data_IF_241272376093
#
_entry.id   IF_241272376093
#
_cell.length_a   1.000
_cell.length_b   1.000
_cell.length_c   1.000
_cell.angle_alpha   90.00
_cell.angle_beta   90.00
_cell.angle_gamma   90.00
#
_symmetry.space_group_name_H-M   'P 1'
#
loop_
_entity.id
_entity.type
_entity.pdbx_description
1 polymer ?
#
# COMPACT_ATOMS: atom_id res chain seq x y z
N UNK A 1 -28.58 -1.65 -0.06
CA UNK A 1 -27.06 -1.12 0.38
C UNK A 1 -26.06 -1.25 -0.90
N UNK A 2 -25.86 0.57 -1.20
CA UNK A 2 -24.88 0.68 -2.20
C UNK A 2 -23.69 0.39 -1.53
N UNK A 3 -22.70 -0.19 -1.59
CA UNK A 3 -21.30 -0.42 -1.70
C UNK A 3 -20.41 0.69 -1.41
N UNK A 4 -19.83 1.28 -0.72
CA UNK A 4 -19.07 2.41 -0.52
C UNK A 4 -17.84 2.10 -1.63
N UNK A 5 -18.06 3.34 -2.57
CA UNK A 5 -17.17 3.41 -3.89
C UNK A 5 -16.20 4.24 -3.90
N UNK A 6 -14.83 3.98 -3.97
CA UNK A 6 -13.16 4.54 -4.03
C UNK A 6 -13.44 4.75 -5.90
N UNK A 7 -13.12 6.18 -6.00
CA UNK A 7 -12.33 7.11 -7.26
C UNK A 7 -11.28 7.71 -6.68
N UNK A 8 -10.73 7.29 -7.64
CA UNK A 8 -8.92 7.45 -7.79
C UNK A 8 -8.39 7.99 -8.42
N UNK A 9 -7.81 9.34 -8.25
CA UNK A 9 -7.07 10.08 -9.63
C UNK A 9 -5.82 10.78 -9.13
N UNK A 10 -4.92 10.56 -10.08
CA UNK A 10 -3.35 10.90 -10.38
C UNK A 10 -3.65 12.12 -11.03
N UNK A 11 -2.63 13.09 -11.05
CA UNK A 11 -2.84 14.69 -12.16
C UNK A 11 -1.01 15.00 -11.73
N UNK A 12 -0.73 15.10 -12.79
CA UNK A 12 0.53 15.18 -13.27
C UNK A 12 2.03 14.41 -12.28
N UNK A 13 1.61 13.10 -11.97
CA UNK A 13 2.03 12.00 -11.24
C UNK A 13 3.70 12.03 -12.32
N UNK A 14 4.58 12.17 -10.79
CA UNK A 14 6.38 11.97 -12.01
C UNK A 14 6.53 11.28 -10.12
N UNK A 15 7.96 10.62 -10.47
CA UNK A 15 8.19 9.52 -9.91
C UNK A 15 9.64 9.73 -10.44
N UNK A 16 10.50 10.10 -8.95
CA UNK A 16 12.03 9.79 -9.91
C UNK A 16 12.60 9.66 -8.44
N UNK A 17 13.67 8.63 -8.70
CA UNK A 17 14.58 7.97 -8.30
C UNK A 17 16.02 8.35 -8.39
N UNK A 18 17.15 8.38 -7.20
CA UNK A 18 18.33 8.85 -7.22
C UNK A 18 19.58 7.51 -7.35
N UNK A 19 20.42 7.26 -8.52
CA UNK A 19 20.95 6.13 -8.55
C UNK A 19 22.26 6.97 -9.22
N UNK A 20 23.46 5.57 -8.32
CA UNK A 20 24.45 6.03 -9.01
C UNK A 20 25.10 5.86 -10.09
N UNK A 21 25.65 6.39 -10.61
CA UNK A 21 25.96 6.70 -12.25
C UNK A 21 27.23 5.63 -12.27
N UNK A 22 27.49 5.28 -14.08
CA UNK A 22 28.73 4.89 -14.23
C UNK A 22 29.34 3.31 -13.74
N UNK A 23 30.69 3.16 -13.76
CA UNK A 23 30.62 1.77 -13.07
C UNK A 23 29.88 1.62 -11.82
N UNK A 24 29.58 1.84 -10.92
CA UNK A 24 29.33 1.94 -9.95
C UNK A 24 27.61 1.63 -9.36
N UNK A 25 26.98 1.94 -10.84
CA UNK A 25 25.64 1.73 -10.93
C UNK A 25 25.11 0.33 -10.56
N UNK A 26 26.04 -1.32 -10.92
CA UNK A 26 25.87 -2.10 -10.92
C UNK A 26 25.98 -2.59 -9.27
N UNK A 27 25.23 -3.43 -9.15
CA UNK A 27 25.43 -3.62 -7.63
C UNK A 27 26.25 -5.32 -7.18
N UNK A 28 27.67 -4.82 -6.99
CA UNK A 28 28.55 -5.83 -6.86
C UNK A 28 29.01 -5.06 -5.81
N UNK A 29 29.22 -6.44 -4.56
CA UNK A 29 29.94 -6.01 -3.02
C UNK A 29 30.77 -5.12 -2.90
N UNK A 30 31.61 -4.69 -3.82
CA UNK A 30 33.02 -3.90 -3.10
C UNK A 30 32.19 -2.88 -3.74
N UNK A 31 30.98 -2.35 -4.47
CA UNK A 31 30.69 -1.61 -5.17
C UNK A 31 29.57 -1.32 -3.82
N UNK A 32 28.54 -1.71 -2.97
CA UNK A 32 27.76 -1.34 -2.09
C UNK A 32 29.09 -1.32 -0.46
N UNK A 33 29.85 -1.36 -0.50
CA UNK A 33 30.58 -1.31 0.43
C UNK A 33 31.51 -0.07 0.70
N UNK A 34 31.85 0.31 -0.94
CA UNK A 34 32.11 1.92 -1.23
C UNK A 34 31.48 2.63 -1.19
N UNK A 35 30.10 2.32 -1.54
CA UNK A 35 28.93 3.65 -1.49
C UNK A 35 29.00 3.75 -0.08
N UNK A 36 28.42 2.84 0.98
CA UNK A 36 28.40 2.83 2.39
C UNK A 36 29.21 3.67 2.80
N UNK A 37 30.72 3.91 2.72
CA UNK A 37 31.53 4.36 3.10
C UNK A 37 31.28 5.62 2.91
N UNK A 38 31.66 5.87 1.50
CA UNK A 38 31.46 7.30 1.06
C UNK A 38 29.77 8.00 0.94
N UNK A 39 28.79 7.18 1.81
CA UNK A 39 27.48 7.84 2.29
C UNK A 39 27.95 8.31 3.82
N UNK A 40 28.44 7.40 4.55
CA UNK A 40 29.31 8.23 5.67
C UNK A 40 30.47 9.17 5.77
N UNK A 41 31.44 8.97 5.01
CA UNK A 41 32.17 10.35 4.43
C UNK A 41 31.78 11.50 4.15
N UNK A 42 30.52 11.65 3.00
CA UNK A 42 29.49 12.69 2.37
C UNK A 42 28.59 13.03 4.01
N UNK A 43 27.95 12.69 5.05
CA UNK A 43 27.26 12.80 6.06
C UNK A 43 28.21 13.38 7.33
N UNK A 44 29.35 13.17 7.02
CA UNK A 44 30.67 13.79 7.65
C UNK A 44 31.15 14.95 7.06
N UNK A 45 30.72 15.65 5.93
CA UNK A 45 30.56 16.77 5.04
C UNK A 45 32.27 16.76 4.22
N UNK A 46 33.09 15.87 4.06
CA UNK A 46 34.35 15.36 3.86
C UNK A 46 34.32 15.13 2.21
N UNK A 47 33.11 15.17 1.48
CA UNK A 47 33.77 15.35 -0.17
C UNK A 47 31.98 15.76 -0.09
N UNK A 48 32.30 16.21 -1.67
CA UNK A 48 31.01 16.67 -2.35
C UNK A 48 30.29 15.53 -3.09
N UNK A 49 28.90 15.73 -2.86
CA UNK A 49 28.00 14.66 -3.07
C UNK A 49 27.37 14.13 -4.65
N UNK A 50 28.21 14.32 -6.00
CA UNK A 50 28.57 14.32 -7.40
C UNK A 50 28.00 13.02 -7.84
N UNK A 51 28.36 12.00 -7.40
CA UNK A 51 27.89 10.78 -8.03
C UNK A 51 26.51 10.05 -7.70
N UNK A 52 25.24 10.72 -7.57
CA UNK A 52 24.14 10.50 -7.59
C UNK A 52 23.81 11.10 -8.70
N UNK A 53 23.05 10.27 -9.54
CA UNK A 53 22.06 11.39 -10.52
C UNK A 53 20.71 11.14 -10.90
N UNK A 54 19.76 11.85 -10.57
CA UNK A 54 18.71 11.89 -10.42
C UNK A 54 17.76 11.26 -11.85
N UNK A 55 17.53 9.90 -11.98
CA UNK A 55 16.38 9.10 -13.39
C UNK A 55 14.76 9.30 -13.12
N UNK A 56 14.15 10.03 -14.15
CA UNK A 56 12.78 10.38 -13.83
C UNK A 56 12.36 8.58 -14.25
N UNK A 57 11.16 8.11 -13.92
CA UNK A 57 10.65 6.69 -14.15
C UNK A 57 9.30 6.78 -14.66
N UNK A 58 8.51 7.54 -13.83
CA UNK A 58 7.55 8.12 -15.00
C UNK A 58 7.23 9.39 -14.56
N UNK A 59 7.30 10.07 -16.19
CA UNK A 59 6.43 11.69 -16.25
C UNK A 59 5.36 12.01 -16.26
N UNK A 60 5.35 12.75 -15.42
CA UNK A 60 3.64 13.97 -15.48
C UNK A 60 2.79 12.74 -15.99
N UNK A 61 2.28 12.10 -15.25
CA UNK A 61 1.18 11.16 -16.06
C UNK A 61 0.04 11.50 -15.05
N UNK A 62 -1.25 11.90 -15.67
CA UNK A 62 -2.53 11.89 -15.22
C UNK A 62 -3.47 10.99 -15.48
N UNK A 63 -4.28 10.54 -14.56
CA UNK A 63 -5.43 9.31 -15.04
C UNK A 63 -6.45 9.00 -13.38
N UNK A 64 -7.61 8.90 -14.73
CA UNK A 64 -8.31 8.51 -13.08
C UNK A 64 -8.99 7.04 -13.49
N UNK A 65 -9.35 6.33 -12.18
CA UNK A 65 -9.49 5.30 -11.84
C UNK A 65 -11.01 5.30 -11.45
N UNK A 66 -11.61 4.70 -12.08
CA UNK A 66 -13.84 4.57 -11.43
C UNK A 66 -13.68 3.86 -10.93
N UNK A 67 -14.63 3.51 -9.71
CA UNK A 67 -15.01 2.39 -9.29
C UNK A 67 -15.49 1.25 -10.22
N UNK A 68 -15.77 0.20 -9.67
CA UNK A 68 -16.55 -0.84 -10.35
C UNK A 68 -15.90 -1.54 -11.74
N UNK A 69 -14.78 -1.01 -11.99
CA UNK A 69 -13.89 -1.20 -13.28
C UNK A 69 -12.99 -1.93 -13.18
N UNK A 70 -12.19 -2.38 -14.42
CA UNK A 70 -11.05 -3.14 -14.27
C UNK A 70 -10.30 -2.10 -15.25
N UNK A 71 -9.24 -1.67 -15.16
CA UNK A 71 -8.11 -1.03 -15.80
C UNK A 71 -6.75 -1.94 -16.10
N UNK A 72 -6.74 -2.07 -17.29
CA UNK A 72 -5.37 -2.59 -17.59
C UNK A 72 -4.65 -1.70 -18.17
N UNK A 73 -3.10 -1.94 -17.33
CA UNK A 73 -2.23 -0.91 -17.80
C UNK A 73 -1.62 -1.83 -18.24
N UNK A 74 -0.76 -1.83 -19.86
CA UNK A 74 0.06 -1.60 -20.55
C UNK A 74 0.88 -1.25 -20.85
N UNK A 75 2.16 -1.74 -21.20
CA UNK A 75 3.78 -1.02 -21.60
C UNK A 75 4.85 -1.66 -21.81
N UNK A 76 5.69 -1.86 -21.99
CA UNK A 76 7.49 -2.21 -22.23
C UNK A 76 8.26 -3.07 -21.04
N UNK A 77 8.76 -3.60 -21.35
CA UNK A 77 9.86 -4.07 -20.07
C UNK A 77 10.20 -2.67 -19.75
N UNK A 78 9.84 -2.09 -18.38
CA UNK A 78 11.29 -0.74 -18.00
C UNK A 78 10.54 0.72 -17.86
N UNK A 79 9.16 0.78 -18.57
CA UNK A 79 8.07 2.07 -18.81
C UNK A 79 7.46 2.17 -17.62
N UNK A 80 8.13 1.51 -16.46
CA UNK A 80 7.93 2.26 -15.31
C UNK A 80 6.36 1.55 -14.41
N UNK A 81 5.80 0.91 -14.88
CA UNK A 81 4.35 -0.43 -15.06
C UNK A 81 4.26 -0.24 -12.90
N UNK A 82 5.03 -0.93 -12.92
CA UNK A 82 5.37 -1.30 -11.64
C UNK A 82 5.22 -0.44 -10.63
N UNK A 83 6.19 0.76 -11.03
CA UNK A 83 6.37 1.56 -10.15
C UNK A 83 5.06 2.76 -9.88
N UNK A 84 4.35 2.90 -10.91
CA UNK A 84 3.36 3.76 -10.93
C UNK A 84 2.30 2.95 -10.10
N UNK A 85 2.36 1.55 -10.55
CA UNK A 85 0.98 0.98 -9.45
C UNK A 85 1.14 1.41 -7.81
N UNK A 86 2.62 0.80 -7.97
CA UNK A 86 2.83 1.09 -6.60
C UNK A 86 3.24 2.33 -6.06
N UNK A 87 3.23 3.75 -6.50
CA UNK A 87 3.16 4.99 -6.49
C UNK A 87 1.26 5.06 -6.16
N UNK A 88 0.71 4.86 -6.66
CA UNK A 88 -1.03 4.68 -6.24
C UNK A 88 -1.28 4.45 -5.21
N UNK A 89 -0.62 2.98 -4.61
CA UNK A 89 -0.78 2.04 -3.61
C UNK A 89 -0.18 2.54 -2.80
N UNK A 90 0.74 3.99 -2.58
CA UNK A 90 1.23 4.11 -1.44
C UNK A 90 2.81 3.26 -0.75
N UNK A 91 3.08 2.34 -2.04
CA UNK A 91 4.03 1.57 -1.45
C UNK A 91 5.60 1.54 -2.26
N UNK A 92 5.51 2.75 -2.67
CA UNK A 92 7.05 2.92 -2.94
C UNK A 92 8.28 3.24 -2.13
N UNK A 93 8.85 2.56 -2.37
CA UNK A 93 10.44 2.71 -1.53
C UNK A 93 10.71 4.15 -0.89
N UNK A 94 11.30 4.54 0.14
CA UNK A 94 11.65 5.86 0.60
C UNK A 94 12.69 6.66 -0.12
N UNK A 95 13.67 5.86 -0.73
CA UNK A 95 14.35 6.45 -1.65
C UNK A 95 13.88 7.12 -3.35
N UNK A 96 13.06 7.13 -2.90
CA UNK A 96 11.91 7.51 -4.31
C UNK A 96 10.73 8.63 -4.03
N UNK A 97 11.85 9.99 -5.22
CA UNK A 97 10.62 11.04 -4.86
C UNK A 97 9.11 10.99 -5.91
N UNK A 98 8.42 11.30 -4.91
CA UNK A 98 6.60 11.29 -6.20
C UNK A 98 6.54 12.58 -6.01
N UNK A 99 5.88 13.28 -6.88
CA UNK A 99 5.49 14.71 -7.48
C UNK A 99 4.41 13.97 -7.98
N UNK A 100 3.22 15.56 -7.80
CA UNK A 100 2.11 15.28 -8.40
C UNK A 100 1.13 15.42 -7.47
N UNK A 101 -0.17 14.71 -7.59
CA UNK A 101 -1.38 14.81 -6.87
C UNK A 101 -2.34 13.55 -6.96
N UNK A 102 -2.33 12.62 -5.93
CA UNK A 102 -2.81 11.55 -5.58
C UNK A 102 -3.84 12.18 -5.23
N UNK A 103 -5.68 11.72 -5.56
CA UNK A 103 -6.64 11.77 -4.65
C UNK A 103 -7.08 10.70 -4.63
N UNK A 104 -8.08 10.33 -3.33
CA UNK A 104 -8.73 9.62 -3.07
C UNK A 104 -10.17 9.78 -2.48
N UNK A 105 -11.14 9.69 -3.59
CA UNK A 105 -12.64 10.34 -3.22
C UNK A 105 -12.34 11.72 -3.10
N UNK A 106 -11.67 12.67 -3.29
CA UNK A 106 -10.86 13.85 -3.45
C UNK A 106 -10.25 14.43 -2.08
N UNK A 107 -9.67 13.43 -1.35
CA UNK A 107 -9.02 13.35 -0.58
C UNK A 107 -7.81 13.05 -0.59
N UNK A 108 -6.65 13.87 -0.58
CA UNK A 108 -5.06 13.81 -0.70
C UNK A 108 -4.81 12.82 -0.05
N UNK A 109 -3.97 12.15 -0.43
CA UNK A 109 -2.93 10.71 -0.53
C UNK A 109 -2.65 10.78 1.07
N UNK A 110 -1.93 12.15 1.70
CA UNK A 110 -1.31 12.54 2.73
C UNK A 110 -2.17 12.63 4.24
N UNK A 111 -3.64 12.80 3.72
CA UNK A 111 -4.89 12.90 4.45
C UNK A 111 -5.77 11.58 4.77
N UNK A 112 -5.03 10.85 4.32
CA UNK A 112 -5.52 9.23 4.66
C UNK A 112 -4.13 8.14 4.96
N UNK A 113 -4.64 7.14 5.16
CA UNK A 113 -3.15 5.75 4.80
C UNK A 113 -3.86 4.77 4.27
N UNK A 114 -3.11 5.33 3.10
CA UNK A 114 -3.61 4.64 1.78
C UNK A 114 -3.61 3.04 1.49
N UNK A 115 -2.71 2.67 2.50
CA UNK A 115 -2.77 0.94 2.86
C UNK A 115 -3.93 0.36 3.77
N UNK A 116 -4.87 1.08 3.75
CA UNK A 116 -5.86 0.61 4.32
C UNK A 116 -7.27 0.78 3.20
N UNK A 117 -7.28 1.61 2.16
CA UNK A 117 -8.24 1.51 1.20
C UNK A 117 -7.70 0.92 -0.54
N UNK A 118 -5.80 0.71 -0.34
CA UNK A 118 -5.47 0.45 -1.72
C UNK A 118 -4.48 -0.77 -1.50
N UNK A 119 -4.92 -1.96 -2.42
CA UNK A 119 -4.08 -3.38 -1.90
C UNK A 119 -2.81 -3.11 -3.33
N UNK A 120 -1.87 -3.31 -3.18
CA UNK A 120 -0.97 -3.91 -4.50
C UNK A 120 -0.14 -5.68 -4.21
N UNK A 121 -0.54 -5.92 -4.62
CA UNK A 121 -0.52 -7.54 -5.20
C UNK A 121 0.80 -7.11 -6.15
N UNK A 122 2.27 -8.19 -5.19
CA UNK A 122 3.32 -8.24 -6.13
C UNK A 122 3.25 -9.36 -7.13
N UNK A 123 4.24 -9.08 -8.01
CA UNK A 123 4.34 -10.06 -9.49
C UNK A 123 4.80 -11.78 -8.57
N UNK A 124 5.73 -11.72 -7.65
CA UNK A 124 6.12 -12.96 -6.69
C UNK A 124 5.25 -12.78 -5.13
N UNK A 125 4.88 -13.91 -4.51
CA UNK A 125 4.10 -14.26 -3.80
C UNK A 125 5.01 -14.81 -2.92
N UNK A 126 5.41 -14.40 -1.37
CA UNK A 126 5.61 -14.63 -0.28
C UNK A 126 5.15 -15.24 0.70
N UNK A 127 5.22 -16.85 0.62
CA UNK A 127 4.26 -17.87 1.48
C UNK A 127 5.14 -18.65 2.32
N UNK A 128 4.84 -19.11 3.81
CA UNK A 128 5.53 -19.87 3.76
C UNK A 128 5.08 -21.79 3.40
N UNK A 129 6.29 -22.42 3.05
CA UNK A 129 6.50 -23.39 2.13
C UNK A 129 5.66 -24.65 2.83
N UNK A 130 5.46 -24.42 4.29
CA UNK A 130 4.95 -25.58 5.45
C UNK A 130 4.06 -25.24 5.89
N UNK A 131 2.52 -24.66 5.64
CA UNK A 131 1.62 -23.64 6.07
C UNK A 131 0.78 -24.30 4.86
N UNK A 132 -0.53 -24.81 5.37
CA UNK A 132 -1.65 -25.16 3.86
C UNK A 132 -2.09 -23.91 3.93
N UNK A 133 -2.63 -24.22 2.85
CA UNK A 133 -3.47 -22.46 2.04
C UNK A 133 -4.50 -22.29 3.13
N UNK A 134 -5.29 -23.23 4.00
CA UNK A 134 -6.15 -22.77 5.39
C UNK A 134 -5.45 -22.07 6.29
N UNK A 135 -4.56 -22.74 6.90
CA UNK A 135 -3.70 -21.90 7.58
C UNK A 135 -3.37 -20.69 7.01
N UNK A 136 -2.61 -20.69 6.10
CA UNK A 136 -1.70 -19.39 5.39
C UNK A 136 -3.15 -17.92 5.40
N UNK A 137 -4.32 -18.76 5.37
CA UNK A 137 -5.09 -17.54 5.24
C UNK A 137 -5.94 -17.35 6.83
N UNK A 138 -5.97 -18.55 7.42
CA UNK A 138 -6.06 -17.74 8.76
C UNK A 138 -5.06 -17.03 9.80
N UNK A 139 -3.98 -17.30 9.27
CA UNK A 139 -2.74 -16.29 9.61
C UNK A 139 -2.78 -14.69 9.17
N UNK A 140 -3.49 -14.74 7.71
CA UNK A 140 -3.50 -13.71 7.36
C UNK A 140 -4.74 -12.67 7.74
N UNK A 141 -5.56 -13.46 7.92
CA UNK A 141 -7.04 -12.61 9.18
C UNK A 141 -6.52 -12.52 10.22
N UNK A 142 -6.12 -12.86 10.82
CA UNK A 142 -5.66 -12.68 12.56
C UNK A 142 -4.48 -11.85 12.18
N UNK A 143 -3.51 -11.49 11.34
CA UNK A 143 -3.02 -10.07 11.00
C UNK A 143 -2.99 -8.79 11.08
N UNK A 144 -4.76 -9.11 9.98
CA UNK A 144 -5.16 -8.14 9.27
C UNK A 144 -5.93 -7.15 10.64
N UNK A 145 -6.47 -8.06 11.92
CA UNK A 145 -6.98 -8.08 12.62
C UNK A 145 -8.14 -8.33 12.57
N UNK A 146 -8.96 -9.39 11.33
CA UNK A 146 -10.13 -10.04 10.87
C UNK A 146 -10.34 -11.38 11.94
N UNK A 147 -10.94 -10.89 13.28
CA UNK A 147 -10.82 -11.84 14.58
C UNK A 147 -11.81 -11.24 15.90
N UNK A 148 -10.95 -10.47 16.24
CA UNK A 148 -10.96 -9.93 18.12
C UNK A 148 -12.50 -9.28 17.58
N UNK A 149 -12.87 -8.46 17.17
CA UNK A 149 -14.14 -8.00 17.06
C UNK A 149 -15.51 -9.11 17.09
N UNK A 150 -15.08 -9.75 16.03
CA UNK A 150 -16.16 -10.95 15.90
C UNK A 150 -15.92 -12.01 17.07
N UNK A 151 -14.90 -12.53 17.41
CA UNK A 151 -14.94 -13.19 18.57
C UNK A 151 -15.67 -12.80 19.77
N UNK A 152 -15.18 -11.27 20.30
CA UNK A 152 -16.15 -9.93 21.39
C UNK A 152 -16.96 -10.15 20.57
N UNK A 153 -17.75 -9.96 20.01
CA UNK A 153 -19.06 -10.01 19.42
C UNK A 153 -19.88 -11.06 19.45
N UNK A 154 -19.34 -12.31 19.03
CA UNK A 154 -19.92 -13.79 19.31
C UNK A 154 -20.32 -14.18 20.83
N UNK A 155 -19.34 -13.60 21.47
CA UNK A 155 -19.23 -14.00 23.19
C UNK A 155 -20.26 -12.94 24.06
N UNK A 156 -20.45 -11.58 22.86
CA UNK A 156 -21.25 -10.54 23.86
C UNK A 156 -22.72 -11.15 23.41
N UNK A 157 -23.09 -11.45 22.50
CA UNK A 157 -24.49 -11.90 21.99
C UNK A 157 -24.84 -13.46 22.44
N UNK A 158 -23.76 -13.96 22.75
CA UNK A 158 -24.09 -15.07 23.62
C UNK A 158 -24.61 -14.91 25.31
N UNK A 159 -23.74 -14.00 25.71
CA UNK A 159 -23.81 -13.25 27.32
C UNK A 159 -25.34 -12.78 27.13
N UNK A 160 -25.58 -12.06 26.46
CA UNK A 160 -26.73 -10.89 26.29
C UNK A 160 -28.09 -11.89 26.36
N UNK A 161 -28.06 -12.86 25.39
CA UNK A 161 -29.10 -14.28 24.87
C UNK A 161 -29.12 -14.68 26.38
N UNK A 162 -27.62 -15.19 27.35
CA UNK A 162 -27.84 -15.94 28.22
C UNK A 162 -28.63 -14.97 29.81
N UNK A 163 -28.37 -13.71 29.34
CA UNK A 163 -29.11 -12.47 30.79
C UNK A 163 -30.99 -12.45 29.98
N UNK A 164 -31.43 -12.47 29.02
CA UNK A 164 -32.08 -12.57 28.27
C UNK A 164 -32.40 -10.54 28.39
N UNK A 165 -31.42 -10.21 28.14
CA UNK A 165 -31.00 -8.88 27.80
C UNK A 165 -31.04 -8.58 26.19
N UNK A 166 -31.85 -7.51 26.13
CA UNK A 166 -31.42 -6.58 24.00
C UNK A 166 -31.51 -5.53 24.43
N UNK A 167 -30.37 -5.52 23.62
CA UNK A 167 -29.58 -4.52 23.86
C UNK A 167 -30.31 -3.13 23.23
N UNK A 168 -29.69 -1.86 23.90
CA UNK A 168 -30.55 -0.70 22.99
C UNK A 168 -30.61 -0.32 21.77
N UNK A 169 -31.26 -0.11 20.74
CA UNK A 169 -31.14 0.16 19.45
C UNK A 169 -30.11 1.14 19.08
N UNK A 170 -29.65 1.99 19.47
CA UNK A 170 -28.28 2.94 19.50
C UNK A 170 -27.29 2.08 19.37
N UNK A 171 -27.21 0.96 20.55
CA UNK A 171 -26.18 0.26 20.29
C UNK A 171 -26.27 -1.34 19.75
N UNK A 172 -27.61 -1.37 19.43
CA UNK A 172 -27.53 -2.93 18.45
C UNK A 172 -26.94 -2.28 16.87
N UNK A 173 -27.54 -0.71 16.54
CA UNK A 173 -27.15 0.22 15.45
C UNK A 173 -25.44 0.24 15.25
N UNK A 174 -25.05 0.23 16.43
CA UNK A 174 -23.60 0.50 16.30
C UNK A 174 -22.70 -0.63 16.08
N UNK A 175 -23.42 -1.56 17.35
CA UNK A 175 -22.58 -2.98 16.64
C UNK A 175 -22.73 -3.54 15.30
N UNK A 176 -23.73 -2.99 14.52
CA UNK A 176 -24.29 -3.24 13.42
C UNK A 176 -23.17 -2.64 12.31
N UNK A 177 -23.04 -1.30 12.73
CA UNK A 177 -22.51 -0.18 11.93
C UNK A 177 -20.52 -0.76 12.05
N UNK A 178 -20.23 -0.90 13.33
CA UNK A 178 -18.59 -1.96 13.79
C UNK A 178 -18.74 -3.39 13.21
N UNK A 179 -19.68 -4.02 12.84
CA UNK A 179 -19.76 -5.56 12.03
C UNK A 179 -19.19 -5.02 10.71
N UNK A 180 -17.98 -6.09 10.84
CA UNK A 180 -17.21 -6.41 9.45
C UNK A 180 -17.56 -6.68 8.26
N UNK A 181 -18.99 -6.93 8.09
CA UNK A 181 -19.76 -7.08 7.06
C UNK A 181 -19.54 -5.94 5.65
N UNK A 182 -19.23 -5.00 6.36
CA UNK A 182 -18.45 -4.49 5.48
C UNK A 182 -17.06 -4.46 5.22
N UNK A 183 -16.74 -5.13 4.50
CA UNK A 183 -15.46 -5.26 3.33
C UNK A 183 -15.00 -3.81 2.99
N UNK A 184 -14.06 -3.03 4.12
CA UNK A 184 -13.70 -1.63 3.26
C UNK A 184 -13.68 -1.84 1.54
N UNK A 185 -13.81 -0.74 1.26
CA UNK A 185 -13.96 -0.89 -0.36
C UNK A 185 -12.57 -0.85 -0.64
N UNK A 186 -11.53 -1.85 -1.50
CA UNK A 186 -10.49 -1.58 -1.43
C UNK A 186 -10.20 -1.44 -2.94
N UNK A 187 -9.56 -0.28 -3.24
CA UNK A 187 -8.93 -0.48 -4.78
C UNK A 187 -7.35 -1.52 -5.20
N UNK A 188 -7.45 -2.44 -5.15
CA UNK A 188 -6.76 -3.28 -5.59
C UNK A 188 -5.70 -2.94 -7.46
N UNK A 189 -4.24 -3.39 -7.21
CA UNK A 189 -3.03 -2.71 -7.99
C UNK A 189 -2.61 -4.47 -8.25
N UNK A 190 -2.59 -5.19 -9.30
CA UNK A 190 -2.16 -5.94 -9.46
C UNK A 190 -1.13 -6.32 -10.73
#
# INVERSE_FOLDING_TARGET
>A
MELPTIDLRAEDLAVQAEAYAGGRAAPNIFNSMTNTILDAADTLQFLPSNWKTKYTIVHKTSAVFRPRRMTLLLGSPGSGKTTLLKALAGKLDSGVKVSGKITYNWREMNEIVPEKIAAYVSQSDLHSGEMTVRETLAFSAKCQGVGDGYDLLTELMRREREANVTPDDDIALFMKVKLPYQCPTIIAFV
#
